data_IF_913213267381
#
_entry.id   IF_913213267381
#
_cell.length_a   1.000
_cell.length_b   1.000
_cell.length_c   1.000
_cell.angle_alpha   90.00
_cell.angle_beta   90.00
_cell.angle_gamma   90.00
#
_symmetry.space_group_name_H-M   'P 1'
#
loop_
_entity.id
_entity.type
_entity.pdbx_description
1 polymer ?
#
# COMPACT_ATOMS: atom_id res chain seq x y z
N UNK A 1 -51.63 -34.66 -2.62
CA UNK A 1 -50.64 -35.42 -2.69
C UNK A 1 -49.34 -34.32 -1.86
N UNK A 2 -48.90 -34.85 -1.14
CA UNK A 2 -47.75 -34.08 -0.02
C UNK A 2 -46.64 -35.11 0.37
N UNK A 3 -45.44 -34.65 0.33
CA UNK A 3 -44.47 -35.15 0.79
C UNK A 3 -43.29 -34.32 1.26
N UNK A 4 -43.44 -33.84 3.06
CA UNK A 4 -42.20 -33.45 3.49
C UNK A 4 -40.69 -34.14 3.60
N UNK A 5 -39.85 -33.15 3.50
CA UNK A 5 -38.53 -33.52 4.00
C UNK A 5 -38.20 -32.37 4.95
N UNK A 6 -37.81 -32.53 6.37
CA UNK A 6 -37.38 -31.87 7.31
C UNK A 6 -36.39 -32.54 8.00
N UNK A 7 -35.37 -32.08 8.10
CA UNK A 7 -34.28 -31.98 8.91
C UNK A 7 -33.48 -33.33 10.16
N UNK A 8 -32.40 -33.38 10.21
CA UNK A 8 -31.36 -33.22 11.05
C UNK A 8 -30.33 -33.54 11.36
N UNK A 9 -29.65 -32.45 11.90
CA UNK A 9 -28.60 -32.28 12.89
C UNK A 9 -27.21 -33.18 12.31
N UNK A 10 -26.44 -32.29 12.62
CA UNK A 10 -24.74 -31.92 12.70
C UNK A 10 -24.35 -32.29 14.34
N UNK A 11 -24.06 -33.27 14.81
CA UNK A 11 -22.93 -32.84 16.45
C UNK A 11 -22.30 -33.70 16.72
N UNK A 12 -20.93 -32.52 17.12
CA UNK A 12 -19.90 -32.84 17.72
C UNK A 12 -19.26 -34.32 18.21
N UNK A 13 -18.20 -34.80 18.54
CA UNK A 13 -17.47 -34.98 19.53
C UNK A 13 -16.24 -35.49 19.32
N UNK A 14 -14.59 -34.84 19.54
CA UNK A 14 -14.08 -34.31 20.62
C UNK A 14 -13.00 -35.84 20.36
N UNK A 15 -11.88 -35.15 20.31
CA UNK A 15 -10.22 -36.07 20.54
C UNK A 15 -10.17 -36.37 21.63
N UNK A 16 -8.96 -37.56 21.83
CA UNK A 16 -8.15 -37.85 23.10
C UNK A 16 -7.56 -38.88 22.47
N UNK A 17 -6.17 -37.96 23.01
CA UNK A 17 -4.98 -38.87 22.72
C UNK A 17 -4.93 -39.88 24.86
N UNK A 18 -4.58 -40.85 24.22
CA UNK A 18 -3.58 -41.58 25.07
C UNK A 18 -2.96 -42.88 24.60
N UNK A 19 -1.28 -42.41 25.30
CA UNK A 19 -0.51 -44.08 25.37
C UNK A 19 -1.15 -45.08 26.26
N UNK A 20 -0.93 -45.94 25.94
CA UNK A 20 -0.99 -47.23 26.90
C UNK A 20 0.10 -47.89 27.04
N UNK A 21 1.42 -48.45 27.77
CA UNK A 21 2.53 -49.07 27.86
C UNK A 21 1.75 -50.81 27.92
N UNK A 22 2.85 -51.85 27.63
CA UNK A 22 2.39 -52.43 27.70
C UNK A 22 1.61 -53.97 28.42
N UNK A 23 2.00 -55.13 27.90
CA UNK A 23 1.84 -56.45 28.30
C UNK A 23 0.52 -57.01 28.53
N UNK A 24 -0.03 -58.75 27.47
CA UNK A 24 -0.34 -59.69 28.11
C UNK A 24 -1.22 -60.21 27.39
N UNK A 25 -0.89 -61.58 26.08
CA UNK A 25 -1.64 -62.44 26.16
C UNK A 25 -3.41 -62.69 25.60
N UNK A 26 -3.30 -62.78 24.36
CA UNK A 26 -3.81 -64.15 23.52
C UNK A 26 -5.26 -64.76 23.30
N UNK A 27 -5.83 -64.57 22.13
CA UNK A 27 -6.94 -65.31 21.75
C UNK A 27 -8.45 -65.30 21.93
N UNK A 28 -9.66 -64.94 21.16
CA UNK A 28 -9.73 -66.00 19.78
C UNK A 28 -10.49 -64.67 18.78
N UNK A 29 -9.96 -64.53 18.10
CA UNK A 29 -10.89 -64.39 16.56
C UNK A 29 -9.98 -64.74 15.28
N UNK A 30 -10.04 -66.23 15.40
CA UNK A 30 -9.26 -66.78 14.03
C UNK A 30 -10.21 -66.76 12.34
N UNK A 31 -11.45 -66.27 12.15
CA UNK A 31 -11.94 -66.13 11.13
C UNK A 31 -12.47 -64.84 10.94
N UNK A 32 -12.40 -64.09 10.95
CA UNK A 32 -12.62 -62.06 10.59
C UNK A 32 -11.23 -61.33 10.19
N UNK A 33 -10.28 -62.06 10.87
CA UNK A 33 -8.75 -61.15 10.63
C UNK A 33 -8.57 -61.33 8.83
N UNK A 34 -8.68 -62.08 8.35
CA UNK A 34 -8.46 -62.93 6.53
C UNK A 34 -9.23 -61.79 6.20
N UNK A 35 -10.62 -61.27 6.14
CA UNK A 35 -11.68 -60.72 5.45
C UNK A 35 -11.18 -59.04 5.77
N UNK A 36 -10.97 -58.64 7.36
CA UNK A 36 -10.73 -57.46 7.61
C UNK A 36 -9.32 -57.16 6.54
N UNK A 37 -8.48 -57.27 6.87
CA UNK A 37 -6.78 -57.38 6.43
C UNK A 37 -6.58 -57.70 5.19
N UNK A 38 -7.39 -58.34 4.33
CA UNK A 38 -8.06 -58.24 2.48
C UNK A 38 -8.63 -57.21 2.38
N UNK A 39 -9.46 -56.40 2.70
CA UNK A 39 -10.31 -55.64 3.08
C UNK A 39 -9.23 -53.79 2.91
N UNK A 40 -8.63 -53.56 4.19
CA UNK A 40 -7.56 -53.09 4.32
C UNK A 40 -6.23 -52.99 3.37
N UNK A 41 -5.57 -53.74 2.65
CA UNK A 41 -5.19 -54.43 1.87
C UNK A 41 -5.77 -53.59 0.05
N UNK A 42 -6.81 -54.39 0.33
CA UNK A 42 -7.65 -53.90 -0.94
C UNK A 42 -7.69 -52.72 -1.57
N UNK A 43 -8.31 -51.94 0.07
CA UNK A 43 -8.43 -50.27 0.15
C UNK A 43 -7.04 -49.40 -0.04
N UNK A 44 -6.05 -50.19 0.59
CA UNK A 44 -5.09 -49.31 0.38
C UNK A 44 -4.30 -49.69 -1.06
N UNK A 45 -4.84 -51.07 -1.84
CA UNK A 45 -4.51 -50.74 -3.43
C UNK A 45 -5.06 -49.64 -4.21
N UNK A 46 -6.48 -49.85 -3.95
CA UNK A 46 -7.70 -48.86 -4.72
C UNK A 46 -6.90 -47.51 -4.53
N UNK A 47 -6.73 -47.40 -3.16
CA UNK A 47 -6.51 -46.01 -2.93
C UNK A 47 -4.93 -45.92 -3.49
N UNK A 48 -3.79 -46.56 -3.97
CA UNK A 48 -2.85 -46.25 -4.67
C UNK A 48 -3.29 -46.50 -6.42
N UNK A 49 -4.27 -47.14 -6.44
CA UNK A 49 -4.45 -47.09 -7.75
C UNK A 49 -5.18 -45.67 -8.29
N UNK A 50 -5.78 -45.35 -7.47
CA UNK A 50 -6.69 -43.41 -7.61
C UNK A 50 -5.65 -42.97 -7.35
N UNK A 51 -4.31 -43.13 -6.95
CA UNK A 51 -3.50 -41.79 -6.59
C UNK A 51 -2.81 -41.99 -7.83
N UNK A 52 -2.09 -42.99 -8.27
CA UNK A 52 -1.64 -43.80 -9.70
C UNK A 52 -2.51 -42.75 -10.92
N UNK A 53 -4.16 -43.17 -10.93
CA UNK A 53 -4.72 -42.71 -11.99
C UNK A 53 -4.76 -40.92 -11.98
N UNK A 54 -5.18 -40.48 -10.92
CA UNK A 54 -4.36 -39.10 -10.76
C UNK A 54 -2.98 -38.46 -10.86
N UNK A 55 -2.47 -38.90 -10.84
CA UNK A 55 -0.78 -38.61 -11.17
C UNK A 55 -0.80 -38.87 -12.84
N UNK A 56 -1.63 -39.88 -13.42
CA UNK A 56 -1.66 -40.14 -14.47
C UNK A 56 -2.37 -39.13 -15.83
N UNK A 57 -3.31 -38.68 -15.07
CA UNK A 57 -4.41 -37.54 -15.53
C UNK A 57 -3.25 -36.41 -15.34
N UNK A 58 -3.12 -36.26 -14.45
CA UNK A 58 -2.25 -35.10 -14.28
C UNK A 58 -1.02 -34.91 -15.30
N UNK A 59 -0.37 -35.39 -15.37
CA UNK A 59 0.97 -36.19 -16.03
C UNK A 59 0.46 -35.59 -17.84
N UNK A 60 -0.68 -36.35 -18.36
CA UNK A 60 -1.59 -36.64 -19.92
C UNK A 60 -1.69 -34.70 -19.96
N UNK A 61 -2.41 -34.27 -18.77
CA UNK A 61 -2.78 -32.69 -19.03
C UNK A 61 -1.18 -32.23 -19.03
N UNK A 62 -0.52 -32.19 -18.71
CA UNK A 62 0.69 -31.43 -18.69
C UNK A 62 1.58 -31.92 -19.86
N UNK A 63 1.35 -33.32 -20.48
CA UNK A 63 2.05 -33.63 -21.99
C UNK A 63 1.02 -32.57 -23.08
N UNK A 64 -0.26 -32.80 -22.85
CA UNK A 64 -0.99 -32.21 -23.64
C UNK A 64 -0.60 -30.24 -23.85
N UNK A 65 -0.69 -30.10 -23.17
CA UNK A 65 -0.58 -28.36 -22.86
C UNK A 65 1.14 -28.28 -23.40
N UNK A 66 2.24 -29.15 -23.01
CA UNK A 66 3.46 -28.60 -23.17
C UNK A 66 3.57 -29.19 -24.96
N UNK A 67 3.03 -30.00 -25.64
CA UNK A 67 2.54 -30.55 -26.72
C UNK A 67 2.04 -29.01 -27.71
N UNK A 68 0.75 -28.70 -27.02
CA UNK A 68 0.19 -27.33 -27.75
C UNK A 68 1.53 -26.23 -27.63
N UNK A 69 1.95 -25.83 -26.39
CA UNK A 69 3.11 -24.91 -26.12
C UNK A 69 4.46 -25.00 -27.89
N UNK A 70 5.15 -26.37 -27.78
CA UNK A 70 6.09 -26.65 -28.70
C UNK A 70 5.34 -26.39 -29.78
N UNK A 71 4.16 -26.27 -30.35
CA UNK A 71 3.52 -26.37 -32.00
C UNK A 71 3.47 -24.59 -32.08
N UNK A 72 2.84 -24.21 -30.71
CA UNK A 72 2.44 -22.76 -30.90
C UNK A 72 3.56 -22.30 -31.02
N UNK A 73 4.95 -22.35 -30.18
CA UNK A 73 6.64 -21.53 -30.32
C UNK A 73 7.10 -21.78 -31.77
N UNK A 74 6.11 -23.02 -32.03
CA UNK A 74 7.19 -23.51 -33.57
C UNK A 74 6.75 -22.40 -35.13
N UNK A 75 5.16 -22.11 -34.67
CA UNK A 75 4.52 -21.22 -35.72
C UNK A 75 4.58 -19.35 -35.15
N UNK A 76 5.74 -19.13 -36.23
CA UNK A 76 5.74 -17.46 -36.31
C UNK A 76 4.55 -16.75 -36.31
N UNK A 77 3.31 -17.30 -37.14
CA UNK A 77 2.03 -16.42 -36.62
C UNK A 77 1.45 -16.41 -35.33
N UNK A 78 1.57 -17.37 -34.61
CA UNK A 78 1.28 -17.29 -33.46
C UNK A 78 1.96 -16.75 -32.18
N UNK A 79 3.20 -16.85 -32.42
CA UNK A 79 4.70 -16.16 -31.75
C UNK A 79 4.59 -14.37 -32.12
N UNK A 80 4.08 -14.25 -33.55
CA UNK A 80 3.98 -12.36 -33.25
C UNK A 80 2.63 -12.21 -33.22
N UNK A 81 1.37 -13.13 -32.81
CA UNK A 81 0.53 -12.74 -32.38
C UNK A 81 0.16 -12.70 -30.97
N UNK A 82 1.60 -13.71 -29.92
CA UNK A 82 1.71 -13.64 -28.83
C UNK A 82 2.43 -12.26 -28.19
N UNK A 83 3.36 -11.41 -29.29
CA UNK A 83 4.22 -10.17 -29.44
C UNK A 83 2.98 -9.21 -29.58
N UNK A 84 2.03 -9.25 -30.40
CA UNK A 84 1.19 -8.09 -30.65
C UNK A 84 0.48 -7.98 -29.23
N UNK A 85 -0.01 -9.44 -28.89
CA UNK A 85 -0.78 -9.06 -27.24
C UNK A 85 0.10 -8.78 -26.13
N UNK A 86 1.34 -9.13 -26.19
CA UNK A 86 2.21 -8.66 -25.22
C UNK A 86 2.41 -6.68 -25.61
N UNK A 87 2.81 -6.25 -26.36
CA UNK A 87 2.87 -4.96 -26.94
C UNK A 87 1.49 -4.43 -26.23
N UNK A 88 -0.19 -4.94 -26.51
CA UNK A 88 -0.72 -4.56 -25.53
C UNK A 88 -1.25 -4.73 -24.57
N UNK A 89 -0.84 -5.45 -23.69
CA UNK A 89 -0.30 -5.98 -22.30
C UNK A 89 0.40 -4.42 -21.90
N UNK A 90 1.32 -4.14 -22.52
CA UNK A 90 2.10 -2.94 -22.08
C UNK A 90 1.36 -1.56 -22.27
N UNK A 91 1.09 -1.21 -23.17
CA UNK A 91 0.11 -0.38 -23.49
C UNK A 91 -0.65 0.07 -22.38
N UNK A 92 -1.53 -1.45 -22.23
CA UNK A 92 -2.74 -1.06 -20.60
C UNK A 92 -1.91 -0.94 -20.10
N UNK A 93 -1.33 -1.42 -19.41
CA UNK A 93 -0.13 -1.43 -17.68
C UNK A 93 0.60 0.42 -17.81
N UNK A 94 1.25 0.44 -18.69
CA UNK A 94 2.25 1.30 -18.87
C UNK A 94 1.83 2.94 -19.48
N UNK A 95 1.21 2.68 -20.30
CA UNK A 95 0.45 4.28 -21.09
C UNK A 95 -0.59 4.91 -20.35
N UNK A 96 -1.64 4.16 -19.99
CA UNK A 96 -2.86 3.84 -19.36
C UNK A 96 -2.83 4.27 -18.21
N UNK A 97 -4.08 5.42 -18.36
CA UNK A 97 -4.02 5.90 -16.39
C UNK A 97 -5.63 5.24 -15.98
N UNK A 98 -6.53 5.76 -16.52
CA UNK A 98 -7.79 5.18 -16.36
C UNK A 98 -8.01 2.95 -15.79
N UNK A 99 -7.66 3.05 -17.59
CA UNK A 99 -7.75 1.58 -17.36
C UNK A 99 -6.34 0.61 -17.16
N UNK A 100 -5.53 1.46 -16.67
CA UNK A 100 -4.38 0.60 -16.22
C UNK A 100 -4.50 0.08 -14.81
N UNK A 101 -4.67 -1.24 -14.50
CA UNK A 101 -4.48 -1.63 -13.04
C UNK A 101 -3.51 -1.53 -12.01
N UNK A 102 -2.08 -1.38 -12.49
CA UNK A 102 -1.19 -0.72 -12.43
C UNK A 102 -0.86 0.12 -12.17
N UNK A 103 -1.31 1.33 -12.91
CA UNK A 103 -1.45 2.96 -12.06
C UNK A 103 -2.35 2.63 -10.76
N UNK A 104 -4.10 2.52 -11.34
CA UNK A 104 -4.75 2.69 -10.42
C UNK A 104 -4.44 1.92 -8.96
N UNK A 105 -3.89 0.62 -8.59
CA UNK A 105 -2.75 0.86 -7.53
C UNK A 105 -1.69 1.19 -6.73
N UNK A 106 -0.99 2.00 -7.88
CA UNK A 106 0.20 3.07 -7.44
C UNK A 106 -0.93 4.04 -6.84
N UNK A 107 -1.73 4.45 -7.58
CA UNK A 107 -2.42 5.39 -7.17
C UNK A 107 -3.32 5.78 -5.69
N UNK A 108 -4.10 4.16 -5.56
CA UNK A 108 -4.62 3.78 -4.14
C UNK A 108 -3.48 4.02 -3.22
N UNK A 109 -2.33 3.49 -3.22
CA UNK A 109 -1.28 3.04 -2.35
C UNK A 109 -1.07 4.56 -1.39
N UNK A 110 -0.60 5.51 -2.55
CA UNK A 110 -0.72 6.23 -2.56
C UNK A 110 -1.88 7.36 -1.68
N UNK A 111 -3.04 7.41 -2.75
CA UNK A 111 -4.58 8.16 -1.66
C UNK A 111 -4.74 7.70 -0.26
N UNK A 112 -4.49 6.76 -0.11
CA UNK A 112 -4.87 5.58 1.14
C UNK A 112 -3.75 6.20 2.24
N UNK A 113 -2.24 6.05 1.66
CA UNK A 113 -1.27 7.06 2.55
C UNK A 113 -1.45 8.70 3.34
N UNK A 114 -1.89 9.42 2.03
CA UNK A 114 -2.47 10.54 2.53
C UNK A 114 -3.64 10.64 3.15
N UNK A 115 -4.95 9.79 2.62
CA UNK A 115 -5.92 9.83 3.10
C UNK A 115 -5.79 9.44 4.48
N UNK A 116 -4.96 8.42 5.22
CA UNK A 116 -4.89 8.00 6.30
C UNK A 116 -4.35 8.77 7.16
N UNK A 117 -3.35 9.98 6.86
CA UNK A 117 -2.41 11.28 7.48
C UNK A 117 -3.80 12.45 7.67
N UNK A 118 -4.86 12.55 6.32
CA UNK A 118 -5.94 13.45 6.38
C UNK A 118 -6.37 12.96 7.72
N UNK A 119 -7.33 11.40 7.68
CA UNK A 119 -7.87 11.23 9.03
C UNK A 119 -7.63 11.29 10.46
N UNK A 120 -6.00 10.93 10.57
CA UNK A 120 -5.75 11.00 11.40
C UNK A 120 -4.70 12.07 12.26
N UNK A 121 -4.43 13.32 11.50
CA UNK A 121 -3.34 14.07 11.79
C UNK A 121 -3.98 15.27 12.52
N UNK A 122 -4.53 15.08 12.90
CA UNK A 122 -5.18 16.77 13.34
C UNK A 122 -5.49 16.21 15.07
N UNK A 123 -6.02 14.38 15.28
CA UNK A 123 -5.28 14.25 16.81
C UNK A 123 -4.29 14.06 16.81
N UNK A 124 -3.09 13.62 16.08
CA UNK A 124 -1.55 13.54 16.57
C UNK A 124 -0.97 14.18 17.47
N UNK A 125 -0.99 13.62 18.44
CA UNK A 125 0.03 14.47 19.38
C UNK A 125 1.41 15.23 19.16
N UNK A 126 2.18 16.74 18.92
CA UNK A 126 3.25 16.81 18.54
C UNK A 126 3.39 17.89 18.94
N UNK A 127 5.16 18.15 19.33
CA UNK A 127 5.62 19.00 20.38
C UNK A 127 7.16 19.09 20.47
N UNK A 128 7.93 20.01 20.80
CA UNK A 128 8.72 20.00 21.88
C UNK A 128 9.25 19.88 23.04
N UNK A 129 8.31 19.04 23.99
CA UNK A 129 8.00 18.91 25.11
C UNK A 129 9.83 18.12 25.92
N UNK A 130 10.11 18.52 27.22
CA UNK A 130 10.73 17.53 27.43
C UNK A 130 10.77 17.38 28.93
N UNK A 131 9.15 17.24 28.98
CA UNK A 131 8.73 16.50 30.26
C UNK A 131 8.68 17.61 32.12
N UNK A 132 8.72 18.52 32.13
CA UNK A 132 9.40 19.63 32.86
C UNK A 132 8.01 20.15 33.06
N UNK A 133 6.90 19.80 32.85
CA UNK A 133 5.57 20.30 32.93
C UNK A 133 5.32 22.05 32.46
N UNK A 134 5.93 22.67 31.91
CA UNK A 134 6.26 23.77 31.22
C UNK A 134 6.29 23.70 29.55
N UNK A 135 5.24 24.52 28.81
CA UNK A 135 5.61 24.73 27.39
C UNK A 135 6.76 25.20 26.92
N UNK A 136 7.58 24.41 25.56
CA UNK A 136 8.33 24.91 25.11
C UNK A 136 8.55 25.85 24.15
N UNK A 137 7.30 26.43 24.19
CA UNK A 137 6.66 27.14 22.93
C UNK A 137 5.85 26.31 21.76
N UNK A 138 5.96 26.67 20.59
CA UNK A 138 4.70 25.59 19.45
C UNK A 138 5.41 26.09 18.11
N UNK A 139 5.34 25.23 17.53
CA UNK A 139 5.52 25.30 15.64
C UNK A 139 4.25 24.85 14.70
N UNK A 140 3.70 25.93 14.10
CA UNK A 140 2.61 25.72 13.23
C UNK A 140 2.72 25.29 11.62
N UNK A 141 2.51 24.18 11.69
CA UNK A 141 2.78 23.97 9.98
C UNK A 141 1.56 24.19 9.36
N UNK A 142 1.54 24.96 7.94
CA UNK A 142 0.91 25.54 7.36
C UNK A 142 0.33 24.07 6.11
N UNK A 143 -0.94 24.44 5.99
CA UNK A 143 -1.58 22.98 4.76
C UNK A 143 -1.35 21.65 5.34
N UNK A 144 -2.04 21.57 6.51
CA UNK A 144 -1.62 20.22 7.03
C UNK A 144 -3.24 20.05 7.37
N UNK A 145 -4.12 19.31 7.92
CA UNK A 145 -5.05 18.40 8.12
C UNK A 145 -5.69 18.99 9.55
N UNK A 146 -6.09 20.28 10.41
CA UNK A 146 -5.90 20.36 11.57
C UNK A 146 -7.39 20.68 11.27
N UNK A 147 -8.09 20.11 13.12
CA UNK A 147 -9.52 20.29 12.97
C UNK A 147 -9.94 21.79 13.11
N UNK A 148 -11.02 22.39 11.92
CA UNK A 148 -11.47 23.49 11.57
C UNK A 148 -10.19 24.51 10.85
N UNK A 149 -9.06 23.96 10.65
CA UNK A 149 -8.18 24.87 10.22
C UNK A 149 -7.14 24.05 8.58
N UNK A 150 -6.44 25.04 8.37
CA UNK A 150 -5.35 24.32 7.77
C UNK A 150 -3.91 23.67 8.36
N UNK A 151 -3.65 24.35 9.50
CA UNK A 151 -2.56 23.94 9.77
C UNK A 151 -2.27 22.79 11.37
N UNK A 152 -1.82 22.14 11.25
CA UNK A 152 -1.25 21.67 13.00
C UNK A 152 -0.56 22.43 13.60
N UNK A 153 -0.81 22.47 14.74
CA UNK A 153 0.16 22.85 15.87
C UNK A 153 0.87 21.81 17.25
N UNK A 154 2.18 22.25 16.57
CA UNK A 154 2.45 21.27 17.16
C UNK A 154 3.31 22.04 18.93
N UNK A 155 2.49 21.62 20.36
CA UNK A 155 2.38 22.60 21.34
C UNK A 155 2.68 21.84 22.74
N UNK A 156 2.74 20.27 22.73
CA UNK A 156 3.04 19.15 23.49
C UNK A 156 4.41 19.79 24.16
N UNK A 157 3.92 19.23 25.98
CA UNK A 157 5.03 19.68 26.41
C UNK A 157 5.53 18.46 27.66
N UNK A 158 4.66 17.53 27.35
CA UNK A 158 4.97 16.20 27.75
C UNK A 158 6.64 15.56 26.83
N UNK A 159 7.06 14.48 27.47
CA UNK A 159 8.27 14.05 26.62
C UNK A 159 8.16 13.37 25.22
N UNK A 160 8.64 14.00 24.34
CA UNK A 160 8.98 13.45 22.93
C UNK A 160 9.32 12.71 22.68
N UNK A 161 9.13 11.03 21.78
CA UNK A 161 10.13 10.11 20.77
C UNK A 161 8.57 9.26 20.93
N UNK A 162 9.41 7.63 20.99
CA UNK A 162 8.61 6.46 20.66
C UNK A 162 7.49 6.31 21.62
N UNK A 163 5.96 6.14 20.92
CA UNK A 163 5.16 5.88 21.75
C UNK A 163 4.76 7.52 22.61
N UNK A 164 5.41 8.29 22.46
CA UNK A 164 4.67 9.40 23.08
C UNK A 164 4.32 10.78 22.44
N UNK A 165 4.77 12.16 22.71
CA UNK A 165 4.24 12.96 21.59
C UNK A 165 5.41 12.71 20.38
N UNK A 166 5.00 13.46 18.98
CA UNK A 166 6.08 12.86 18.26
C UNK A 166 6.74 14.31 18.14
N UNK A 167 8.08 14.34 17.62
CA UNK A 167 8.90 15.68 17.69
C UNK A 167 8.74 16.12 16.80
N UNK A 168 9.35 18.03 17.16
CA UNK A 168 9.13 18.68 15.80
C UNK A 168 9.75 18.14 14.09
N UNK A 169 11.06 17.39 14.71
CA UNK A 169 11.76 17.09 14.20
C UNK A 169 11.50 15.88 13.10
N UNK A 170 10.63 14.94 13.50
CA UNK A 170 10.13 14.00 12.92
C UNK A 170 8.52 14.61 12.35
N UNK A 171 8.00 15.25 13.31
CA UNK A 171 6.78 15.87 12.01
C UNK A 171 7.00 16.78 10.86
N UNK A 172 8.33 17.37 10.93
CA UNK A 172 9.15 18.24 9.49
C UNK A 172 9.20 17.26 8.52
N UNK A 173 9.93 15.78 9.01
CA UNK A 173 10.27 14.88 7.80
C UNK A 173 8.54 14.46 6.95
N UNK A 174 7.35 14.15 8.21
CA UNK A 174 6.69 13.71 7.80
C UNK A 174 5.53 14.91 6.77
N UNK A 175 5.24 15.82 7.57
CA UNK A 175 5.16 17.02 6.83
C UNK A 175 5.51 17.36 5.31
N UNK A 176 6.94 17.25 5.35
CA UNK A 176 7.57 17.28 3.94
C UNK A 176 7.27 15.91 2.39
N UNK A 177 7.26 15.00 3.34
CA UNK A 177 6.67 14.11 2.97
C UNK A 177 5.26 14.35 2.14
N UNK A 178 4.45 15.06 3.24
CA UNK A 178 2.61 15.03 2.76
C UNK A 178 2.54 16.27 2.33
N UNK A 179 3.68 16.98 1.90
CA UNK A 179 3.67 18.18 1.00
C UNK A 179 3.82 18.22 -0.52
N UNK A 180 4.78 17.06 -0.51
CA UNK A 180 5.61 16.63 -1.89
C UNK A 180 4.21 16.22 -2.89
N UNK A 181 3.55 14.48 -1.84
CA UNK A 181 2.62 14.53 -2.31
C UNK A 181 1.51 14.94 -2.85
N UNK A 182 0.07 15.82 -1.51
CA UNK A 182 -0.28 16.41 -1.99
C UNK A 182 -0.12 17.90 -3.25
N UNK A 183 1.18 18.49 -3.45
CA UNK A 183 1.42 19.54 -4.66
C UNK A 183 1.54 18.71 -5.35
N UNK A 184 2.28 17.62 -5.65
CA UNK A 184 2.34 16.72 -7.21
C UNK A 184 0.60 16.18 -7.24
N UNK A 185 -0.33 15.86 -6.56
CA UNK A 185 -1.62 15.62 -7.19
C UNK A 185 -2.17 16.84 -7.32
N UNK A 186 -2.24 17.89 -6.81
CA UNK A 186 -2.98 19.30 -6.98
C UNK A 186 -2.20 19.89 -7.94
N UNK A 187 -0.73 20.05 -8.74
CA UNK A 187 -0.58 20.31 -9.71
C UNK A 187 -0.12 19.88 -11.08
N UNK A 188 -0.13 18.23 -10.79
CA UNK A 188 0.22 17.03 -11.78
C UNK A 188 -1.20 16.63 -12.29
N UNK A 189 -2.43 16.67 -12.17
CA UNK A 189 -3.25 15.96 -11.58
C UNK A 189 -3.15 14.59 -11.81
N UNK A 190 -2.54 14.14 -10.66
CA UNK A 190 -1.79 13.27 -10.30
C UNK A 190 -0.39 13.15 -10.76
N UNK A 191 0.49 11.66 -10.93
CA UNK A 191 1.32 11.30 -11.27
C UNK A 191 1.53 11.09 -12.92
N UNK A 192 2.43 11.10 -14.09
CA UNK A 192 2.38 11.23 -15.34
C UNK A 192 2.01 8.72 -15.48
N UNK A 193 1.61 8.34 -16.21
CA UNK A 193 1.89 6.96 -16.79
C UNK A 193 3.24 6.24 -16.43
N UNK A 194 3.14 5.02 -16.08
CA UNK A 194 4.02 4.28 -15.42
C UNK A 194 5.41 4.20 -16.38
N UNK A 195 5.16 4.29 -17.42
CA UNK A 195 6.18 3.94 -18.70
C UNK A 195 6.43 5.22 -18.85
N UNK A 196 5.93 6.48 -18.84
CA UNK A 196 6.43 8.17 -18.99
C UNK A 196 7.73 8.39 -18.10
N UNK A 197 7.78 9.72 -18.69
CA UNK A 197 8.51 10.41 -17.57
C UNK A 197 8.26 11.04 -16.80
N UNK A 198 9.01 11.57 -15.41
CA UNK A 198 8.78 12.28 -14.54
C UNK A 198 8.32 14.00 -14.90
N UNK A 199 7.66 14.40 -14.50
CA UNK A 199 7.35 15.87 -14.58
C UNK A 199 7.93 16.73 -13.65
N UNK A 200 8.25 18.33 -13.33
CA UNK A 200 9.15 18.69 -12.44
C UNK A 200 7.70 19.52 -11.87
N UNK A 201 7.55 19.69 -10.38
CA UNK A 201 6.83 20.13 -9.48
C UNK A 201 7.36 20.73 -8.41
N UNK A 202 6.70 22.52 -8.47
CA UNK A 202 7.30 23.03 -7.30
C UNK A 202 6.87 22.95 -6.07
N UNK A 203 7.52 22.47 -4.62
CA UNK A 203 6.71 22.06 -3.41
C UNK A 203 7.32 23.50 -3.09
N UNK A 204 6.19 24.00 -2.00
CA UNK A 204 6.37 25.15 -1.13
C UNK A 204 5.42 24.66 -0.23
N UNK A 205 6.30 25.23 1.58
CA UNK A 205 5.33 25.02 2.84
C UNK A 205 6.06 26.37 3.32
N UNK A 206 5.11 26.41 4.36
CA UNK A 206 5.58 27.27 5.40
C UNK A 206 5.28 26.82 6.59
N UNK A 207 6.30 27.20 7.78
CA UNK A 207 5.90 27.02 9.34
C UNK A 207 6.30 28.01 10.36
N UNK A 208 5.74 28.40 11.41
CA UNK A 208 5.76 29.53 12.21
C UNK A 208 5.61 29.21 13.51
N UNK A 209 7.31 29.66 14.27
CA UNK A 209 7.47 29.00 15.59
C UNK A 209 6.69 30.46 16.77
N UNK A 210 6.29 29.86 17.45
CA UNK A 210 5.67 30.80 18.73
C UNK A 210 5.68 30.50 19.59
N UNK A 211 5.70 31.56 20.72
CA UNK A 211 5.83 31.57 22.37
C UNK A 211 4.71 31.58 22.87
N UNK A 212 4.71 31.45 24.23
CA UNK A 212 3.87 31.35 25.03
C UNK A 212 3.86 32.79 25.52
N UNK A 213 1.85 33.66 25.69
CA UNK A 213 2.17 34.52 25.75
C UNK A 213 3.06 35.95 27.19
N UNK A 214 3.44 34.64 28.03
CA UNK A 214 3.89 34.74 28.96
C UNK A 214 4.58 35.39 29.34
N UNK A 215 5.89 35.40 28.56
CA UNK A 215 7.44 35.68 28.75
C UNK A 215 8.28 34.77 29.19
N UNK A 216 7.79 34.18 30.28
CA UNK A 216 8.28 33.32 31.22
C UNK A 216 8.82 32.64 30.71
N UNK A 217 10.65 32.45 30.20
CA UNK A 217 11.64 31.26 30.50
C UNK A 217 11.18 30.66 29.62
N UNK A 218 11.06 30.24 28.55
CA UNK A 218 10.28 29.35 27.38
C UNK A 218 12.18 28.59 27.31
N UNK A 219 12.47 27.35 27.83
CA UNK A 219 13.22 26.86 27.52
C UNK A 219 13.91 26.89 26.06
N UNK A 220 14.67 27.71 25.76
CA UNK A 220 15.21 28.27 24.00
C UNK A 220 15.20 27.53 23.10
N UNK A 221 14.69 26.30 23.44
CA UNK A 221 14.69 25.34 21.85
C UNK A 221 13.56 25.59 20.72
N UNK A 222 12.59 26.06 20.72
CA UNK A 222 11.72 26.59 19.96
C UNK A 222 12.44 27.47 18.99
N UNK A 223 12.69 28.28 19.19
CA UNK A 223 13.48 29.08 18.25
C UNK A 223 14.98 28.45 17.54
N UNK A 224 14.86 27.29 17.63
CA UNK A 224 16.19 26.23 16.93
C UNK A 224 15.70 26.20 15.66
N UNK A 225 14.22 25.56 15.58
CA UNK A 225 13.35 25.08 14.57
C UNK A 225 13.46 26.78 13.37
N UNK A 226 13.17 27.62 13.88
CA UNK A 226 13.28 28.59 13.09
C UNK A 226 14.22 29.34 13.00
N UNK A 227 15.24 29.40 13.56
CA UNK A 227 16.24 29.92 13.23
C UNK A 227 17.41 29.05 12.52
N UNK A 228 18.40 30.09 11.57
CA UNK A 228 19.46 29.40 10.88
C UNK A 228 20.40 29.15 11.63
N UNK A 229 21.20 27.79 12.01
CA UNK A 229 22.05 27.09 12.44
C UNK A 229 23.34 27.87 12.89
N UNK A 230 23.14 29.09 12.56
CA UNK A 230 24.91 29.89 12.27
C UNK A 230 24.27 31.44 12.43
N UNK A 231 23.65 31.52 12.88
CA UNK A 231 23.58 33.49 13.16
C UNK A 231 23.75 33.81 14.27
N UNK A 232 24.75 33.89 14.40
CA UNK A 232 25.17 34.79 15.97
C UNK A 232 23.97 35.72 16.75
N UNK A 233 23.54 35.69 17.88
CA UNK A 233 22.83 37.07 18.73
C UNK A 233 23.08 38.12 17.76
N UNK A 234 21.62 38.79 18.02
CA UNK A 234 21.56 40.12 18.03
C UNK A 234 21.27 40.88 16.67
N UNK A 235 19.91 40.06 15.55
CA UNK A 235 19.31 41.65 14.99
C UNK A 235 17.98 41.55 14.28
N UNK A 236 16.94 41.91 15.15
CA UNK A 236 15.72 42.29 14.95
C UNK A 236 15.59 42.86 13.49
N UNK A 237 15.06 41.67 12.63
CA UNK A 237 14.77 41.74 11.36
C UNK A 237 15.80 41.02 10.07
N UNK A 238 16.60 40.47 10.58
CA UNK A 238 17.09 39.56 9.53
C UNK A 238 16.70 38.75 8.89
N UNK A 239 16.25 38.82 7.24
CA UNK A 239 16.17 37.40 6.79
C UNK A 239 17.18 36.43 6.55
N UNK A 240 17.00 35.43 6.94
CA UNK A 240 18.72 34.17 6.49
C UNK A 240 17.91 33.04 5.72
N UNK A 241 19.05 32.64 4.64
CA UNK A 241 18.48 31.37 4.32
C UNK A 241 19.85 30.20 4.13
N UNK A 242 18.98 29.04 4.28
CA UNK A 242 19.80 27.84 4.45
C UNK A 242 19.27 27.22 2.72
N UNK A 243 20.67 26.35 2.43
CA UNK A 243 20.09 25.51 1.49
C UNK A 243 20.52 23.72 2.17
N UNK A 244 20.10 23.32 2.13
CA UNK A 244 20.14 21.71 2.05
C UNK A 244 20.24 21.00 1.00
N UNK A 245 21.02 20.00 1.09
CA UNK A 245 20.89 19.00 -0.48
C UNK A 245 20.29 17.84 0.68
N UNK A 246 19.18 17.08 -0.11
CA UNK A 246 18.23 15.15 0.67
C UNK A 246 18.05 14.96 -0.47
N UNK A 247 18.49 13.26 -0.57
CA UNK A 247 18.18 12.93 -1.87
C UNK A 247 18.79 13.52 -3.42
N UNK A 248 19.72 14.56 -3.61
CA UNK A 248 20.22 15.40 -4.41
C UNK A 248 19.17 15.89 -4.70
N UNK A 249 18.30 16.53 -3.91
CA UNK A 249 17.29 17.53 -4.18
C UNK A 249 17.65 18.77 -3.45
N UNK A 250 18.06 20.27 -4.17
CA UNK A 250 18.30 21.36 -2.79
C UNK A 250 17.41 21.85 -2.65
N UNK A 251 17.44 21.69 -1.48
CA UNK A 251 16.02 22.54 -0.35
C UNK A 251 16.30 24.07 -0.26
N UNK A 252 15.61 24.69 -0.19
CA UNK A 252 15.95 26.62 0.62
C UNK A 252 14.83 26.51 1.22
N UNK A 253 15.62 27.12 2.78
CA UNK A 253 14.33 27.20 3.62
C UNK A 253 15.01 28.87 3.94
N UNK A 254 14.23 29.83 3.98
CA UNK A 254 14.31 31.22 4.15
C UNK A 254 13.22 31.16 5.68
N UNK A 255 14.08 31.85 6.29
CA UNK A 255 13.79 32.17 8.01
C UNK A 255 13.45 33.42 7.72
N UNK A 256 12.25 34.03 8.51
CA UNK A 256 11.92 35.25 8.44
C UNK A 256 11.68 35.59 9.82
N UNK A 257 11.80 36.61 10.74
CA UNK A 257 11.48 36.91 12.25
C UNK A 257 11.17 35.25 12.78
N UNK A 258 9.68 34.95 12.88
CA UNK A 258 9.75 33.50 13.46
C UNK A 258 9.13 32.43 12.84
N UNK A 259 9.28 32.86 11.29
CA UNK A 259 8.80 32.00 10.36
C UNK A 259 9.66 31.38 9.53
N UNK A 260 9.14 30.29 9.02
CA UNK A 260 10.63 29.58 7.71
C UNK A 260 9.58 29.26 6.56
N UNK A 261 9.46 29.68 5.25
CA UNK A 261 9.19 28.92 4.21
C UNK A 261 10.20 28.05 3.51
N UNK A 262 9.69 27.07 3.15
CA UNK A 262 10.77 26.08 2.49
C UNK A 262 10.57 26.18 0.75
N UNK A 263 10.84 25.93 0.00
CA UNK A 263 11.09 25.97 -1.20
C UNK A 263 12.08 25.10 -2.16
N UNK A 264 11.33 24.25 -2.91
CA UNK A 264 12.45 22.98 -3.61
C UNK A 264 11.61 22.13 -4.98
N UNK A 265 11.92 21.81 -5.67
CA UNK A 265 11.57 21.41 -6.86
C UNK A 265 11.54 19.80 -6.96
N UNK A 266 10.60 18.95 -7.39
CA UNK A 266 10.71 17.48 -6.89
C UNK A 266 10.64 17.04 -8.42
N UNK A 267 10.49 15.69 -9.27
CA UNK A 267 10.21 15.10 -10.11
C UNK A 267 9.48 14.32 -9.32
N UNK A 268 8.06 14.66 -10.24
CA UNK A 268 6.91 13.92 -10.32
C UNK A 268 6.58 12.75 -10.56
N UNK A 269 6.93 12.09 -9.97
CA UNK A 269 6.68 10.52 -10.99
C UNK A 269 6.48 8.99 -9.57
N UNK A 270 5.66 8.10 -10.27
CA UNK A 270 5.10 7.11 -9.33
C UNK A 270 6.38 6.93 -8.13
N UNK A 271 7.84 6.28 -8.53
CA UNK A 271 8.76 5.87 -7.49
C UNK A 271 8.88 7.02 -6.22
N UNK A 272 9.28 8.21 -7.26
CA UNK A 272 9.52 9.04 -6.18
C UNK A 272 8.30 9.68 -5.15
N UNK A 273 6.71 9.65 -5.57
CA UNK A 273 5.79 10.04 -4.58
C UNK A 273 5.66 8.40 -3.60
N UNK A 274 6.00 7.49 -4.18
CA UNK A 274 5.58 6.07 -2.97
C UNK A 274 7.03 6.24 -2.14
N UNK A 275 8.23 6.83 -2.43
CA UNK A 275 9.05 7.12 -1.18
C UNK A 275 8.01 7.59 -0.11
N UNK A 276 8.01 9.19 -0.48
CA UNK A 276 7.44 9.96 0.28
C UNK A 276 6.49 9.77 0.86
N UNK A 277 5.08 8.48 0.29
CA UNK A 277 4.61 7.85 1.00
C UNK A 277 5.04 6.89 2.51
N UNK A 278 5.69 6.02 1.94
CA UNK A 278 6.57 5.37 2.36
C UNK A 278 7.42 6.20 4.00
N UNK A 279 7.66 7.35 3.85
CA UNK A 279 8.52 8.10 4.40
C UNK A 279 7.08 8.29 5.37
N UNK A 280 6.12 8.92 5.43
CA UNK A 280 5.18 9.36 6.17
C UNK A 280 4.63 8.02 7.26
N UNK A 281 4.56 7.04 6.63
CA UNK A 281 3.91 5.65 7.04
C UNK A 281 5.52 5.15 7.93
N UNK A 282 6.76 5.12 7.67
CA UNK A 282 8.25 4.96 8.28
C UNK A 282 7.56 5.69 9.60
N UNK A 283 7.17 7.49 9.84
CA UNK A 283 7.60 8.39 10.64
C UNK A 283 6.37 7.73 11.87
N UNK A 284 4.91 7.25 11.34
CA UNK A 284 4.01 6.86 11.87
C UNK A 284 4.40 5.57 12.80
N UNK A 285 4.94 4.72 11.84
CA UNK A 285 5.10 3.51 12.45
C UNK A 285 6.67 3.25 13.35
N UNK A 286 7.43 4.32 13.65
CA UNK A 286 8.61 4.03 13.95
C UNK A 286 7.98 5.11 15.57
N UNK A 287 7.44 6.24 15.47
CA UNK A 287 7.63 7.08 16.50
C UNK A 287 5.85 6.59 17.06
N UNK A 288 4.99 5.87 16.56
CA UNK A 288 3.68 5.27 17.41
C UNK A 288 3.06 6.71 18.28
N UNK A 289 3.05 7.96 17.33
CA UNK A 289 2.70 8.86 18.62
C UNK A 289 1.44 8.93 19.19
N UNK A 290 1.36 9.38 20.47
CA UNK A 290 0.18 9.79 21.26
C UNK A 290 -1.00 10.68 20.43
N UNK A 291 -2.21 10.22 20.74
CA UNK A 291 -3.77 10.85 20.23
C UNK A 291 -4.01 11.48 21.02
N UNK A 292 -4.83 12.68 21.01
CA UNK A 292 -5.51 13.88 22.11
C UNK A 292 -6.74 12.96 22.38
N UNK A 293 -7.40 13.14 23.33
CA UNK A 293 -8.69 12.86 23.53
C UNK A 293 -9.60 13.73 23.20
N UNK A 294 -10.91 13.65 22.79
CA UNK A 294 -11.96 14.41 22.26
C UNK A 294 -12.59 15.23 23.22
N UNK A 295 -12.17 14.77 24.65
CA UNK A 295 -12.66 16.21 25.43
C UNK A 295 -11.62 16.50 26.02
N UNK A 296 -10.57 16.43 25.85
CA UNK A 296 -9.50 17.58 26.19
C UNK A 296 -8.28 16.98 25.52
N UNK A 297 -8.02 18.37 24.36
CA UNK A 297 -6.44 18.40 23.47
C UNK A 297 -5.20 17.95 24.02
N UNK A 298 -5.35 18.02 25.04
CA UNK A 298 -3.98 18.14 26.35
C UNK A 298 -3.77 17.11 27.05
N UNK A 299 -4.59 16.17 26.72
CA UNK A 299 -4.49 14.95 27.02
C UNK A 299 -4.88 13.53 25.94
N UNK A 300 -3.53 13.07 26.29
CA UNK A 300 -3.70 11.49 25.83
C UNK A 300 -4.69 10.90 25.56
N UNK A 301 -5.59 10.57 24.65
CA UNK A 301 -6.82 9.84 24.37
C UNK A 301 -6.84 8.50 24.10
N UNK A 302 -7.62 7.84 23.26
CA UNK A 302 -7.81 6.59 22.61
C UNK A 302 -8.37 6.57 21.46
N UNK A 303 -8.71 5.50 20.59
CA UNK A 303 -9.50 5.58 19.30
C UNK A 303 -11.14 5.81 19.28
N UNK A 304 -11.53 6.37 20.66
CA UNK A 304 -12.72 6.93 20.69
C UNK A 304 -13.39 8.17 19.51
N UNK A 305 -12.11 8.59 19.03
CA UNK A 305 -12.60 9.68 18.30
C UNK A 305 -12.88 9.27 16.49
N UNK A 306 -12.87 8.33 16.55
CA UNK A 306 -12.96 6.88 15.33
C UNK A 306 -13.89 6.33 15.46
N UNK A 307 -14.50 6.17 16.69
CA UNK A 307 -15.53 5.30 16.79
C UNK A 307 -14.71 3.48 17.17
N UNK A 308 -13.61 4.11 17.64
CA UNK A 308 -12.74 2.58 18.06
C UNK A 308 -12.81 2.20 19.18
N UNK A 309 -13.36 1.09 20.07
CA UNK A 309 -12.75 0.92 21.50
C UNK A 309 -11.34 0.68 22.15
N UNK A 310 -10.07 0.14 21.09
CA UNK A 310 -8.84 0.58 21.12
C UNK A 310 -7.89 1.41 22.01
N UNK A 311 -7.83 1.53 23.38
CA UNK A 311 -7.29 2.20 23.79
C UNK A 311 -5.30 2.38 23.63
N UNK A 312 -4.42 3.67 23.48
CA UNK A 312 -3.09 3.72 23.00
C UNK A 312 -2.80 4.73 22.57
N UNK A 313 -1.59 4.29 21.54
CA UNK A 313 -1.17 5.17 20.86
C UNK A 313 -1.56 5.30 19.12
N UNK A 314 -0.94 5.87 18.40
CA UNK A 314 -1.68 5.74 17.35
C UNK A 314 -1.41 4.04 16.68
N UNK A 315 -0.10 3.45 16.57
CA UNK A 315 0.04 2.03 16.34
C UNK A 315 -0.72 1.19 17.11
N UNK A 316 -1.25 1.40 18.20
CA UNK A 316 -2.15 0.65 18.94
C UNK A 316 -3.28 0.34 18.10
N UNK A 317 -3.55 1.62 17.55
CA UNK A 317 -5.14 1.58 17.84
C UNK A 317 -5.25 2.01 15.77
N UNK A 318 -4.47 2.08 15.45
CA UNK A 318 -4.49 1.79 13.85
C UNK A 318 -3.52 0.99 13.44
N UNK A 319 -3.18 -0.36 14.14
CA UNK A 319 -2.18 -1.55 14.05
C UNK A 319 -2.32 -1.85 12.46
N UNK A 320 -4.19 -2.14 12.48
CA UNK A 320 -4.21 -2.64 10.79
C UNK A 320 -3.95 -2.05 9.77
N UNK A 321 -4.46 -0.71 9.73
CA UNK A 321 -4.74 0.60 8.77
C UNK A 321 -2.70 0.65 8.69
N UNK A 322 -2.41 0.41 9.41
CA UNK A 322 -0.80 0.78 9.45
C UNK A 322 -0.06 -0.03 8.67
N UNK A 323 -0.27 -0.93 8.82
CA UNK A 323 -0.03 -2.24 8.02
C UNK A 323 -0.27 -2.62 6.87
N UNK A 324 -1.76 -2.45 6.11
CA UNK A 324 -2.21 -2.19 5.19
C UNK A 324 -1.79 -1.68 4.40
N UNK A 325 -1.52 -0.45 4.65
CA UNK A 325 -1.09 1.16 4.07
C UNK A 325 0.09 0.47 3.81
N UNK A 326 1.08 0.14 4.72
CA UNK A 326 2.45 -0.18 4.61
C UNK A 326 2.25 -1.27 3.36
N UNK A 327 1.82 -2.29 3.67
CA UNK A 327 1.76 -3.38 2.15
C UNK A 327 1.70 -2.74 0.90
N UNK A 328 0.28 -1.94 1.22
CA UNK A 328 -0.15 -1.26 -0.11
C UNK A 328 1.16 -0.65 -1.03
N UNK A 329 2.11 0.09 0.02
CA UNK A 329 2.90 1.01 -0.68
C UNK A 329 4.26 0.09 -1.53
N UNK A 330 4.61 -1.02 -0.24
CA UNK A 330 5.28 -2.07 -0.62
C UNK A 330 5.03 -2.48 -2.60
N UNK A 331 4.11 -3.01 -2.43
CA UNK A 331 3.54 -3.63 -3.67
C UNK A 331 3.10 -2.70 -4.54
N UNK A 332 3.17 -1.56 -4.67
CA UNK A 332 3.52 -0.31 -5.56
C UNK A 332 4.28 0.08 -6.08
N UNK A 333 5.54 -0.18 -4.90
CA UNK A 333 7.04 0.06 -5.50
C UNK A 333 7.18 -0.91 -6.52
N UNK A 334 7.26 -2.47 -5.77
CA UNK A 334 7.18 -3.38 -6.97
C UNK A 334 6.80 -3.23 -8.03
N UNK A 335 5.37 -2.64 -8.08
CA UNK A 335 4.54 -2.19 -9.56
C UNK A 335 5.50 -1.41 -10.10
N UNK A 336 6.14 -0.50 -9.73
CA UNK A 336 7.01 0.63 -10.23
C UNK A 336 8.50 -0.12 -10.83
N UNK A 337 9.12 -1.07 -10.09
CA UNK A 337 10.72 -1.73 -10.66
C UNK A 337 9.80 -2.67 -11.74
N UNK A 338 9.30 -3.06 -11.57
CA UNK A 338 8.18 -3.75 -12.61
C UNK A 338 8.15 -3.24 -14.19
N UNK A 339 7.21 -2.01 -13.97
CA UNK A 339 7.59 -1.44 -15.30
C UNK A 339 8.38 -1.04 -15.79
N UNK A 340 9.38 -0.60 -15.20
CA UNK A 340 10.93 0.00 -15.77
C UNK A 340 11.44 -1.29 -16.67
N UNK A 341 11.25 -2.72 -16.01
CA UNK A 341 11.56 -3.75 -16.69
C UNK A 341 10.86 -3.79 -17.82
N UNK A 342 9.55 -3.99 -17.76
CA UNK A 342 8.50 -4.24 -19.16
C UNK A 342 8.79 -3.02 -19.98
N UNK A 343 9.12 -1.91 -19.38
CA UNK A 343 9.21 -0.99 -20.38
C UNK A 343 10.57 -1.03 -21.50
N UNK A 344 11.70 -1.72 -20.54
CA UNK A 344 13.03 -1.50 -20.92
C UNK A 344 13.35 -2.86 -22.37
N UNK A 345 12.00 -4.03 -22.05
CA UNK A 345 11.90 -4.88 -22.91
C UNK A 345 10.73 -4.69 -23.82
N UNK A 346 10.15 -3.87 -24.04
CA UNK A 346 9.28 -3.73 -25.15
C UNK A 346 9.56 -4.42 -26.65
N UNK A 347 10.52 -4.14 -27.11
CA UNK A 347 10.88 -4.31 -28.60
C UNK A 347 11.21 -6.01 -28.38
N UNK A 348 10.14 -6.52 -29.06
CA UNK A 348 10.36 -8.12 -29.50
C UNK A 348 9.89 -8.16 -30.54
N UNK A 349 10.50 -9.00 -32.08
CA UNK A 349 9.92 -8.88 -33.19
C UNK A 349 10.45 -9.93 -34.06
N UNK A 350 9.86 -10.49 -34.82
CA UNK A 350 10.53 -11.57 -35.60
C UNK A 350 11.14 -11.06 -36.90
N UNK A 351 12.50 -11.29 -37.45
CA UNK A 351 13.00 -10.98 -37.93
C UNK A 351 12.95 -11.43 -39.40
N UNK A 352 12.53 -12.99 -39.36
CA UNK A 352 12.32 -13.29 -40.78
C UNK A 352 11.02 -14.46 -40.39
N UNK A 353 9.82 -14.04 -40.33
CA UNK A 353 8.66 -14.80 -40.14
C UNK A 353 8.31 -15.77 -41.11
N UNK A 354 8.85 -15.79 -42.57
CA UNK A 354 8.80 -17.15 -43.72
C UNK A 354 9.51 -17.83 -43.24
N UNK A 355 10.43 -18.33 -42.56
CA UNK A 355 11.20 -19.23 -42.32
C UNK A 355 11.62 -19.46 -41.01
N UNK A 356 10.96 -19.29 -40.11
CA UNK A 356 11.51 -18.83 -38.49
C UNK A 356 11.62 -20.01 -37.98
N UNK A 357 12.95 -20.08 -36.96
CA UNK A 357 13.21 -21.31 -37.12
C UNK A 357 13.63 -21.34 -35.82
N UNK A 358 12.69 -21.95 -34.48
CA UNK A 358 12.57 -21.40 -32.51
C UNK A 358 14.09 -22.28 -32.54
N UNK A 359 14.74 -22.88 -32.95
CA UNK A 359 16.29 -23.07 -32.68
C UNK A 359 17.41 -22.13 -32.83
N UNK A 360 17.24 -21.14 -33.87
CA UNK A 360 18.35 -20.20 -33.93
C UNK A 360 17.78 -18.51 -34.23
N UNK A 361 16.26 -18.59 -34.09
CA UNK A 361 16.29 -17.57 -34.86
C UNK A 361 14.95 -16.44 -33.48
N UNK A 362 15.17 -17.56 -32.15
CA UNK A 362 14.47 -16.64 -31.07
C UNK A 362 15.10 -15.99 -30.01
N UNK A 363 16.27 -15.44 -30.86
CA UNK A 363 16.77 -14.51 -29.84
C UNK A 363 16.29 -13.60 -29.00
N UNK A 364 15.00 -12.64 -29.49
CA UNK A 364 13.92 -11.68 -28.34
C UNK A 364 13.13 -12.79 -27.60
N UNK A 365 13.59 -13.83 -27.30
CA UNK A 365 12.56 -14.28 -26.44
C UNK A 365 12.69 -14.69 -25.15
N UNK A 366 14.05 -14.27 -24.99
CA UNK A 366 14.92 -13.81 -23.67
C UNK A 366 14.38 -12.74 -22.81
N UNK A 367 14.06 -11.48 -24.01
CA UNK A 367 13.57 -10.21 -23.68
C UNK A 367 12.07 -10.45 -23.50
N UNK A 368 11.41 -11.10 -24.38
CA UNK A 368 9.90 -11.29 -24.52
C UNK A 368 9.27 -12.10 -23.20
N UNK A 369 10.07 -12.77 -22.51
CA UNK A 369 9.91 -13.58 -21.41
C UNK A 369 9.93 -12.29 -20.22
N UNK A 370 11.26 -11.77 -20.17
CA UNK A 370 11.47 -11.10 -19.29
C UNK A 370 10.13 -9.79 -19.03
N UNK A 371 9.67 -9.44 -19.87
CA UNK A 371 8.28 -8.67 -20.61
C UNK A 371 7.23 -9.34 -19.98
N UNK A 372 6.84 -10.32 -20.53
CA UNK A 372 5.79 -11.35 -19.76
C UNK A 372 5.78 -11.30 -18.34
N UNK A 373 6.85 -11.67 -18.08
CA UNK A 373 6.86 -12.20 -16.00
C UNK A 373 6.93 -10.68 -15.69
N UNK A 374 7.16 -9.27 -16.29
CA UNK A 374 7.27 -8.10 -15.66
C UNK A 374 5.51 -7.57 -15.59
N UNK A 375 5.14 -8.22 -16.54
CA UNK A 375 3.20 -7.49 -16.62
C UNK A 375 2.86 -8.41 -16.22
N UNK A 376 2.93 -9.82 -15.74
CA UNK A 376 1.86 -10.50 -15.07
C UNK A 376 2.41 -10.19 -13.55
N UNK A 377 3.33 -9.95 -13.18
CA UNK A 377 3.83 -9.44 -11.65
C UNK A 377 2.56 -8.02 -11.50
N UNK A 378 3.38 -7.36 -12.20
CA UNK A 378 2.78 -5.83 -12.21
C UNK A 378 1.00 -6.32 -11.93
N UNK A 379 0.13 -7.12 -12.51
CA UNK A 379 -1.54 -7.27 -12.50
C UNK A 379 -1.27 -8.04 -11.09
N UNK A 380 -0.78 -9.01 -10.68
CA UNK A 380 -0.86 -9.93 -9.20
C UNK A 380 -0.76 -9.17 -8.56
N UNK A 381 0.44 -8.17 -8.83
CA UNK A 381 0.48 -7.04 -7.32
C UNK A 381 -0.52 -5.94 -7.41
N UNK A 382 -0.92 -5.62 -8.01
CA UNK A 382 -2.14 -4.69 -8.19
C UNK A 382 -3.59 -5.59 -7.79
N UNK A 383 -3.37 -6.39 -8.01
CA UNK A 383 -4.08 -7.69 -7.14
C UNK A 383 -4.24 -7.78 -5.86
N UNK A 384 -2.97 -7.56 -5.29
CA UNK A 384 -2.67 -7.88 -3.90
C UNK A 384 -2.90 -6.55 -3.31
N UNK A 385 -2.63 -5.29 -4.22
CA UNK A 385 -3.16 -4.09 -3.38
C UNK A 385 -4.62 -4.00 -3.00
N UNK A 386 -4.91 -4.45 -4.20
CA UNK A 386 -7.11 -4.59 -3.68
C UNK A 386 -7.46 -5.55 -2.16
N UNK A 387 -6.05 -6.79 -2.45
CA UNK A 387 -6.07 -7.49 -1.21
C UNK A 387 -6.57 -6.94 0.27
N UNK A 388 -4.88 -6.00 0.23
CA UNK A 388 -4.68 -5.33 1.16
C UNK A 388 -5.81 -4.40 1.65
N UNK A 389 -6.43 -3.94 0.44
CA UNK A 389 -7.92 -3.40 1.32
C UNK A 389 -8.85 -3.63 1.55
N UNK A 390 -8.98 -4.86 1.24
CA UNK A 390 -10.43 -5.70 1.24
C UNK A 390 -10.02 -6.29 2.75
N UNK A 391 -8.65 -6.31 3.49
CA UNK A 391 -8.80 -6.95 4.64
C UNK A 391 -9.36 -5.27 5.64
N UNK A 392 -8.48 -4.12 4.83
CA UNK A 392 -9.64 -3.08 6.02
C UNK A 392 -10.78 -3.12 6.14
N UNK A 393 -11.38 -3.24 4.66
CA UNK A 393 -13.07 -3.18 4.69
C UNK A 393 -13.56 -4.50 5.69
N UNK A 394 -13.23 -5.13 5.75
CA UNK A 394 -13.83 -6.71 6.39
C UNK A 394 -13.68 -6.07 8.01
N UNK A 395 -12.66 -5.31 8.38
CA UNK A 395 -12.81 -5.84 9.93
C UNK A 395 -13.76 -4.09 10.01
N UNK A 396 -15.08 -4.52 10.56
CA UNK A 396 -15.87 -4.05 10.85
C UNK A 396 -16.05 -3.52 12.66
N UNK A 397 -14.60 -2.67 12.90
CA UNK A 397 -14.75 -2.74 14.17
C UNK A 397 -14.66 -0.98 14.65
N UNK A 398 -15.37 -0.27 13.42
CA UNK A 398 -15.63 1.24 14.13
C UNK A 398 -16.79 1.12 14.00
N UNK A 399 -17.86 1.30 15.36
CA UNK A 399 -18.99 2.20 15.78
C UNK A 399 -19.29 3.69 15.65
N UNK A 400 -20.11 3.54 13.84
CA UNK A 400 -20.85 4.71 13.40
C UNK A 400 -21.85 5.61 14.08
N UNK A 401 -22.24 4.97 14.89
CA UNK A 401 -22.59 6.57 15.66
C UNK A 401 -21.73 7.13 16.84
N UNK A 402 -20.67 6.31 17.35
CA UNK A 402 -19.59 7.20 18.49
C UNK A 402 -18.82 7.51 17.15
N UNK A 403 -18.54 7.24 16.01
CA UNK A 403 -17.97 8.43 15.04
C UNK A 403 -18.50 9.72 13.97
N UNK A 404 -20.01 9.18 14.61
CA UNK A 404 -20.91 10.54 14.48
C UNK A 404 -21.50 10.47 12.71
N UNK A 405 -21.03 9.08 11.91
CA UNK A 405 -21.28 9.08 10.96
C UNK A 405 -22.51 8.02 10.03
N UNK A 406 -23.53 7.66 11.35
CA UNK A 406 -24.52 6.79 11.06
C UNK A 406 -24.74 6.13 12.16
N UNK A 407 -25.79 4.88 12.18
CA UNK A 407 -25.94 3.81 12.85
C UNK A 407 -25.27 2.42 13.04
N UNK A 408 -24.76 1.83 13.70
CA UNK A 408 -24.09 0.45 13.47
C UNK A 408 -22.55 0.41 13.56
N UNK A 409 -22.43 -1.13 12.99
CA UNK A 409 -20.96 -1.33 13.05
C UNK A 409 -20.42 -1.08 11.74
N UNK A 410 -19.10 -0.11 11.29
CA UNK A 410 -18.69 -0.41 9.77
C UNK A 410 -17.08 -0.39 10.19
N UNK A 411 -16.42 -0.22 8.42
CA UNK A 411 -14.67 -0.44 8.78
C UNK A 411 -14.11 0.81 9.00
N UNK A 412 -12.89 1.20 8.94
CA UNK A 412 -12.57 2.54 8.80
C UNK A 412 -12.13 3.03 7.14
N UNK A 413 -12.36 2.40 6.43
CA UNK A 413 -12.31 2.31 5.02
C UNK A 413 -13.14 3.49 4.93
N UNK A 414 -14.84 2.69 4.92
CA UNK A 414 -16.19 3.17 4.09
C UNK A 414 -16.71 4.83 5.42
N UNK A 415 -16.33 4.28 6.78
CA UNK A 415 -16.32 5.51 8.02
C UNK A 415 -15.34 6.51 7.49
N UNK A 416 -14.17 6.82 7.48
CA UNK A 416 -13.23 7.58 7.10
C UNK A 416 -12.02 7.74 5.61
N UNK A 417 -11.47 6.57 4.96
CA UNK A 417 -10.43 6.47 4.00
C UNK A 417 -11.07 6.87 3.03
N UNK A 418 -12.15 6.38 2.80
CA UNK A 418 -12.70 6.55 1.50
C UNK A 418 -13.67 7.62 1.42
N UNK A 419 -13.57 8.54 2.47
CA UNK A 419 -14.70 9.50 2.52
C UNK A 419 -14.26 10.92 2.66
N UNK A 420 -14.87 12.03 2.07
CA UNK A 420 -14.59 13.45 2.36
C UNK A 420 -15.70 14.50 2.49
N UNK A 421 -15.59 15.18 3.97
CA UNK A 421 -16.28 16.30 3.82
C UNK A 421 -16.87 17.20 3.28
N UNK A 422 -18.27 17.29 3.11
CA UNK A 422 -18.43 18.92 2.33
C UNK A 422 -17.52 20.38 2.41
N UNK A 423 -16.79 20.12 1.31
CA UNK A 423 -16.27 21.29 1.29
C UNK A 423 -14.36 20.88 2.01
N UNK A 424 -14.02 19.70 1.98
CA UNK A 424 -12.77 19.12 2.22
C UNK A 424 -11.99 19.35 1.18
N UNK A 425 -10.45 18.01 1.47
CA UNK A 425 -9.64 18.36 -0.20
C UNK A 425 -10.51 18.11 -1.25
N UNK A 426 -10.35 19.36 -2.50
CA UNK A 426 -10.58 18.89 -3.93
C UNK A 426 -9.17 19.24 -4.55
N UNK A 427 -9.01 18.54 -5.43
CA UNK A 427 -8.04 18.42 -6.51
C UNK A 427 -7.22 19.53 -6.47
N UNK A 428 -7.88 20.36 -7.20
CA UNK A 428 -7.57 21.65 -7.67
C UNK A 428 -7.23 22.88 -6.41
N UNK A 429 -8.07 22.79 -4.92
CA UNK A 429 -7.97 23.10 -4.04
C UNK A 429 -6.99 23.16 -2.90
N UNK A 430 -6.42 22.36 -2.29
CA UNK A 430 -5.72 21.38 -1.81
C UNK A 430 -6.69 21.12 -0.52
N UNK A 431 -5.52 21.37 0.52
CA UNK A 431 -6.13 21.07 2.26
C UNK A 431 -6.80 22.07 2.23
N UNK A 432 -8.10 22.05 3.09
CA UNK A 432 -9.29 22.65 3.71
C UNK A 432 -9.38 22.63 5.46
N UNK A 433 -10.12 23.61 6.02
CA UNK A 433 -10.62 23.47 7.07
C UNK A 433 -11.49 22.47 7.58
N UNK A 434 -12.28 21.97 5.93
CA UNK A 434 -13.03 20.48 6.42
C UNK A 434 -12.25 19.12 6.15
N UNK A 435 -11.08 19.45 5.67
CA UNK A 435 -10.05 18.31 5.46
C UNK A 435 -9.89 16.76 6.37
N UNK A 436 -10.05 17.54 7.87
CA UNK A 436 -9.54 16.66 8.83
C UNK A 436 -10.32 15.17 9.02
N UNK A 437 -9.98 14.39 9.76
CA UNK A 437 -11.10 13.49 10.51
C UNK A 437 -11.67 12.63 9.24
N UNK A 438 -10.90 12.91 7.68
CA UNK A 438 -11.70 11.85 6.59
C UNK A 438 -10.33 11.99 5.70
N UNK A 439 -10.31 10.98 4.91
CA UNK A 439 -9.30 10.83 3.86
C UNK A 439 -9.32 11.71 2.73
N UNK A 440 -10.13 12.40 2.41
CA UNK A 440 -10.24 13.23 1.28
C UNK A 440 -9.18 12.86 0.32
N UNK A 441 -9.13 12.20 -0.35
CA UNK A 441 -7.75 11.80 -1.06
C UNK A 441 -8.15 10.99 -2.18
N UNK A 442 -9.76 10.87 -2.69
CA UNK A 442 -10.25 10.23 -3.90
C UNK A 442 -10.16 8.49 -3.64
N UNK A 443 -9.85 7.79 -2.41
CA UNK A 443 -10.07 6.41 -1.86
C UNK A 443 -10.69 5.87 -2.73
N UNK A 444 -11.60 6.45 -2.12
CA UNK A 444 -13.45 6.01 -3.05
C UNK A 444 -13.47 5.16 -4.37
N UNK A 445 -13.28 6.52 -5.21
CA UNK A 445 -12.84 6.66 -6.58
C UNK A 445 -12.15 5.75 -7.06
N UNK A 446 -11.09 5.87 -6.18
CA UNK A 446 -9.56 4.84 -7.03
C UNK A 446 -9.86 3.50 -6.86
N UNK A 447 -10.86 3.08 -5.14
CA UNK A 447 -11.31 1.46 -5.41
C UNK A 447 -11.72 1.11 -6.70
N UNK A 448 -12.96 1.69 -7.06
CA UNK A 448 -14.02 1.61 -8.05
C UNK A 448 -12.87 2.09 -9.17
N UNK A 449 -12.12 2.65 -9.90
CA UNK A 449 -11.07 2.00 -11.21
C UNK A 449 -10.27 1.54 -10.69
N UNK A 450 -9.73 1.08 -9.93
CA UNK A 450 -8.70 -0.56 -9.70
C UNK A 450 -9.99 -1.65 -9.66
N UNK A 451 -10.86 -1.64 -9.06
CA UNK A 451 -11.72 -2.82 -9.52
C UNK A 451 -12.39 -3.09 -11.01
N UNK A 452 -12.74 -1.89 -11.74
CA UNK A 452 -13.17 -1.34 -12.79
C UNK A 452 -11.67 -2.07 -13.89
N UNK A 453 -10.53 -1.51 -13.82
CA UNK A 453 -9.41 -1.89 -14.66
C UNK A 453 -8.97 -3.00 -14.59
N UNK A 454 -8.81 -4.09 -13.16
CA UNK A 454 -8.64 -5.39 -13.11
C UNK A 454 -9.80 -5.83 -13.95
N UNK A 455 -10.99 -5.64 -13.67
CA UNK A 455 -11.60 -6.75 -14.63
C UNK A 455 -11.90 -6.33 -16.11
N UNK A 456 -11.61 -5.38 -16.70
CA UNK A 456 -11.32 -5.41 -17.79
C UNK A 456 -10.27 -5.90 -18.69
N UNK A 457 -9.32 -5.84 -17.20
CA UNK A 457 -7.87 -6.22 -17.95
C UNK A 457 -7.70 -8.19 -18.16
N UNK A 458 -8.27 -8.36 -17.71
CA UNK A 458 -8.85 -10.18 -17.56
C UNK A 458 -8.37 -11.18 -18.77
N UNK A 459 -8.82 -10.64 -20.10
CA UNK A 459 -8.63 -11.15 -21.29
C UNK A 459 -7.05 -10.83 -21.43
N UNK A 460 -6.28 -9.91 -21.04
CA UNK A 460 -4.59 -9.23 -21.71
C UNK A 460 -4.24 -9.75 -20.54
N UNK A 461 -4.83 -10.40 -19.31
CA UNK A 461 -3.64 -10.62 -18.33
C UNK A 461 -3.56 -12.27 -18.67
N UNK A 462 -4.53 -13.23 -19.45
CA UNK A 462 -4.88 -14.31 -20.24
C UNK A 462 -3.76 -14.63 -21.25
N UNK A 463 -3.82 -13.33 -21.68
CA UNK A 463 -2.40 -13.63 -23.46
C UNK A 463 -1.32 -12.97 -22.86
N UNK A 464 -0.96 -12.61 -21.88
CA UNK A 464 0.12 -12.38 -21.03
C UNK A 464 0.76 -13.91 -20.60
N UNK A 465 -0.12 -14.14 -19.95
CA UNK A 465 0.82 -15.68 -19.63
C UNK A 465 0.58 -16.88 -20.77
N UNK A 466 -0.15 -16.51 -21.57
CA UNK A 466 0.10 -17.54 -22.89
C UNK A 466 1.25 -16.66 -23.82
N UNK A 467 1.93 -15.76 -23.70
CA UNK A 467 2.64 -15.14 -24.49
C UNK A 467 4.25 -15.19 -23.29
N UNK A 468 4.23 -15.61 -22.12
CA UNK A 468 5.31 -16.07 -20.83
C UNK A 468 5.26 -17.50 -21.21
N UNK A 469 4.59 -18.30 -21.63
CA UNK A 469 4.81 -19.77 -21.75
C UNK A 469 5.14 -20.02 -22.88
N UNK A 470 4.75 -19.00 -24.37
CA UNK A 470 5.53 -19.38 -26.14
C UNK A 470 7.03 -18.56 -25.41
N UNK A 471 7.31 -17.29 -24.95
CA UNK A 471 8.40 -17.13 -24.42
C UNK A 471 9.48 -18.00 -23.86
N UNK A 472 9.24 -18.49 -22.66
CA UNK A 472 9.58 -19.33 -21.89
C UNK A 472 9.97 -20.49 -22.82
N UNK A 473 9.09 -21.22 -23.85
CA UNK A 473 9.17 -22.77 -24.29
C UNK A 473 10.01 -22.50 -25.17
N UNK A 474 10.63 -21.01 -26.47
CA UNK A 474 11.15 -20.37 -27.47
C UNK A 474 12.58 -20.38 -26.37
N UNK A 475 12.84 -19.71 -25.38
CA UNK A 475 13.96 -19.94 -24.21
C UNK A 475 14.64 -21.08 -24.28
N UNK A 476 14.28 -22.08 -23.67
CA UNK A 476 13.80 -23.75 -23.38
C UNK A 476 13.93 -24.49 -24.56
N UNK A 477 13.73 -24.04 -25.87
CA UNK A 477 13.55 -24.91 -26.98
C UNK A 477 14.66 -25.81 -27.29
N UNK A 478 15.87 -26.27 -26.84
CA UNK A 478 16.59 -26.94 -27.10
C UNK A 478 17.38 -27.99 -25.83
N UNK A 479 16.64 -27.43 -24.70
CA UNK A 479 17.02 -27.58 -23.49
C UNK A 479 16.23 -29.22 -23.14
#
# INVERSE_FOLDING_TARGET
MKKHILSLTLGSLLVSTLSAEDDGFYTSVGYQIGEAAQMVTNTKGIQQLSDNYEKLNNLLNRYSTLNTLIKLSADPSAVSGAINNLNAGATGLLKEKTNSPAYQAVSLALNAAVGLWNTIGYAVMCGNGNGTGSGPGSVVFDKEPGQGSTSITCNRFEATGPGKSMSIDEFKKLNEAYQIIQQALKNGNGFPELGGRGTSVNVAYEYECKQDKDGASINGGVHQFCQAKNGSNGSNGSTSTQTTTQDGVAITTTYSQNKATVKFNITNNAQELLNQAANIMQVLNTQCPLVRSTNNENRAGDGSPWGLSTSGNACKIFQQEFSQVTSMIKNAQEIVAQSAIANTNQQAEIANPSNFNPFTDAGFAQSMLKNARAQAEMFNLAEQVKKNLEVMQNNNNVDAKLSGFGEGMTNFVDAFLASCKSGGTLPNQGVTSNTWGAGCAYVGETITALNNSIAHFGTQAQQIQQAENIADTLVNFKS
#
